data_IF_732449067618
#
_entry.id   IF_732449067618
#
_cell.length_a   1.000
_cell.length_b   1.000
_cell.length_c   1.000
_cell.angle_alpha   90.00
_cell.angle_beta   90.00
_cell.angle_gamma   90.00
#
_symmetry.space_group_name_H-M   'P 1'
#
loop_
_entity.id
_entity.type
_entity.pdbx_description
1 polymer ?
#
# COMPACT_ATOMS: atom_id res chain seq x y z
N UNK A 1 3.84 29.65 54.75
CA UNK A 1 2.11 29.21 54.86
C UNK A 1 1.85 27.49 54.82
N UNK A 2 1.06 27.21 55.66
CA UNK A 2 0.42 25.94 55.47
C UNK A 2 -0.78 26.07 54.32
N UNK A 3 -0.88 24.54 53.67
CA UNK A 3 -2.06 24.95 52.71
C UNK A 3 -2.93 25.28 52.49
N UNK A 4 -3.71 25.32 53.64
CA UNK A 4 -4.79 25.27 54.68
C UNK A 4 -4.86 26.71 54.72
N UNK A 5 -3.83 27.68 55.40
CA UNK A 5 -3.86 28.73 55.75
C UNK A 5 -3.98 29.57 54.56
N UNK A 6 -2.94 29.37 53.57
CA UNK A 6 -2.80 29.75 52.24
C UNK A 6 -4.63 29.91 51.68
N UNK A 7 -5.08 29.00 51.69
CA UNK A 7 -6.39 28.53 51.15
C UNK A 7 -7.58 29.81 51.53
N UNK A 8 -7.46 29.46 52.52
CA UNK A 8 -8.19 30.40 53.72
C UNK A 8 -8.30 32.10 53.37
N UNK A 9 -6.87 32.44 53.37
CA UNK A 9 -6.70 33.65 52.55
C UNK A 9 -6.95 34.17 51.61
N UNK A 10 -6.98 33.22 50.77
CA UNK A 10 -7.03 33.20 49.09
C UNK A 10 -8.52 33.10 49.02
N UNK A 11 -9.32 32.38 49.85
CA UNK A 11 -11.03 32.07 49.57
C UNK A 11 -11.52 33.87 50.32
N UNK A 12 -11.13 34.32 51.60
CA UNK A 12 -11.02 34.98 52.33
C UNK A 12 -11.06 36.43 51.39
N UNK A 13 -9.99 36.35 50.39
CA UNK A 13 -9.85 37.42 49.81
C UNK A 13 -8.89 38.62 50.62
N UNK A 14 -7.99 38.38 51.14
CA UNK A 14 -7.13 39.02 52.24
C UNK A 14 -5.96 38.73 51.20
N UNK A 15 -5.61 38.07 50.57
CA UNK A 15 -3.84 38.04 49.83
C UNK A 15 -4.11 39.27 48.80
N UNK A 16 -2.97 39.54 48.49
CA UNK A 16 -2.19 40.50 47.89
C UNK A 16 -2.45 40.67 46.66
N UNK A 17 -2.28 41.57 45.03
CA UNK A 17 -2.70 40.89 44.03
C UNK A 17 -1.53 40.14 43.25
N UNK A 18 -0.05 39.58 44.07
CA UNK A 18 0.71 39.04 43.48
C UNK A 18 0.75 37.77 43.99
N UNK A 19 0.29 37.52 45.05
CA UNK A 19 0.13 36.45 46.05
C UNK A 19 -1.24 35.67 45.44
N UNK A 20 -2.08 36.69 45.04
CA UNK A 20 -3.74 35.86 44.39
C UNK A 20 -3.15 35.56 42.96
N UNK A 21 -2.59 36.07 41.99
CA UNK A 21 -2.18 35.54 41.13
C UNK A 21 -0.65 34.09 41.32
N UNK A 22 -0.29 34.16 41.73
CA UNK A 22 0.65 32.84 42.16
C UNK A 22 -0.28 31.48 42.41
N UNK A 23 -1.18 31.77 43.47
CA UNK A 23 -2.29 30.62 44.00
C UNK A 23 -3.13 30.68 42.61
N UNK A 24 -3.36 31.38 41.96
CA UNK A 24 -4.17 31.19 40.75
C UNK A 24 -3.76 30.41 39.79
N UNK A 25 -1.95 30.64 39.46
CA UNK A 25 -1.68 29.91 38.45
C UNK A 25 -1.46 28.00 39.52
N UNK A 26 -0.86 28.13 40.49
CA UNK A 26 -0.88 26.88 41.54
C UNK A 26 -2.05 26.17 41.21
N UNK A 27 -3.06 26.93 40.93
CA UNK A 27 -4.40 25.98 41.21
C UNK A 27 -4.78 25.09 40.01
N UNK A 28 -4.18 25.43 38.85
CA UNK A 28 -3.83 24.73 38.00
C UNK A 28 -3.33 23.13 37.95
N UNK A 29 -2.22 23.22 38.69
CA UNK A 29 -1.44 22.04 39.12
C UNK A 29 -1.52 21.26 40.68
N UNK A 30 -1.81 22.08 41.17
CA UNK A 30 -1.95 21.69 42.79
C UNK A 30 -3.41 21.13 43.11
N UNK A 31 -3.25 19.85 43.23
CA UNK A 31 -4.50 18.79 43.84
C UNK A 31 -4.87 19.28 45.37
N UNK A 32 -3.95 19.02 46.21
CA UNK A 32 -3.96 19.31 47.52
C UNK A 32 -4.68 20.88 47.58
N UNK A 33 -3.97 22.12 46.99
CA UNK A 33 -4.58 23.29 47.49
C UNK A 33 -5.75 23.38 46.70
N UNK A 34 -6.36 22.90 46.01
CA UNK A 34 -7.73 22.81 44.80
C UNK A 34 -8.77 22.22 46.35
N UNK A 35 -8.30 21.28 46.69
CA UNK A 35 -8.92 20.43 47.47
C UNK A 35 -8.83 21.49 49.05
N UNK A 36 -8.36 22.32 49.37
CA UNK A 36 -8.45 23.14 50.48
C UNK A 36 -8.86 24.15 50.65
N UNK A 37 -8.91 24.61 49.08
CA UNK A 37 -9.75 25.72 48.56
C UNK A 37 -11.04 25.45 48.62
N UNK A 38 -11.63 24.43 48.00
CA UNK A 38 -13.23 23.94 47.39
C UNK A 38 -13.56 23.70 49.43
N UNK A 39 -12.38 23.36 50.40
CA UNK A 39 -13.27 22.88 51.24
C UNK A 39 -13.78 24.46 51.94
N UNK A 40 -12.96 25.46 51.70
CA UNK A 40 -12.90 26.46 52.85
C UNK A 40 -14.01 27.49 52.28
N UNK A 41 -14.50 27.37 50.63
CA UNK A 41 -15.42 27.71 49.95
C UNK A 41 -16.73 27.00 50.35
N UNK A 42 -16.95 25.94 50.47
CA UNK A 42 -17.89 25.21 51.02
C UNK A 42 -18.13 25.13 52.54
N UNK A 43 -17.49 26.12 53.20
CA UNK A 43 -17.45 26.61 54.84
C UNK A 43 -18.27 27.74 54.75
N UNK A 44 -17.56 28.26 53.65
CA UNK A 44 -18.20 29.85 54.22
C UNK A 44 -19.50 30.11 53.18
N UNK A 45 -19.57 30.12 52.21
CA UNK A 45 -20.86 29.90 51.44
C UNK A 45 -22.17 29.67 52.18
N UNK A 46 -22.50 29.01 52.97
CA UNK A 46 -23.64 29.23 53.92
C UNK A 46 -24.28 30.73 54.50
N UNK A 47 -23.10 31.36 54.42
CA UNK A 47 -23.10 32.92 55.32
C UNK A 47 -23.84 34.01 54.17
N UNK A 48 -23.53 33.46 52.91
CA UNK A 48 -24.39 34.35 52.05
C UNK A 48 -25.76 34.37 52.07
N UNK A 49 -26.15 33.15 52.46
CA UNK A 49 -27.74 32.87 52.36
C UNK A 49 -27.83 34.20 53.39
N UNK A 50 -27.17 34.52 54.63
CA UNK A 50 -27.36 34.83 55.59
C UNK A 50 -27.48 36.46 55.05
N UNK A 51 -27.17 37.02 54.04
CA UNK A 51 -27.43 38.43 53.98
C UNK A 51 -28.26 38.67 53.13
N UNK A 52 -29.01 40.17 53.46
CA UNK A 52 -30.40 40.73 53.12
C UNK A 52 -29.77 41.21 51.24
N UNK A 53 -30.78 40.36 50.43
CA UNK A 53 -30.78 40.38 49.04
C UNK A 53 -30.77 41.96 48.09
N UNK A 54 -29.67 42.42 47.96
CA UNK A 54 -29.51 44.04 47.36
C UNK A 54 -30.30 43.97 45.76
N UNK A 55 -30.97 44.93 45.37
CA UNK A 55 -31.69 44.49 44.11
C UNK A 55 -30.37 45.32 42.99
N UNK A 56 -30.63 44.58 42.24
CA UNK A 56 -29.58 44.64 41.03
C UNK A 56 -30.34 45.46 40.17
N UNK A 57 -29.58 46.50 39.45
CA UNK A 57 -29.82 47.04 37.66
C UNK A 57 -30.39 46.11 36.90
N UNK A 58 -32.10 46.59 36.18
CA UNK A 58 -32.01 45.28 35.25
C UNK A 58 -31.46 44.90 34.03
N UNK A 59 -30.39 45.87 33.72
CA UNK A 59 -29.45 45.91 32.66
C UNK A 59 -27.94 45.04 32.94
N UNK A 60 -27.77 44.92 34.14
CA UNK A 60 -26.89 44.31 34.36
C UNK A 60 -26.51 42.64 34.13
N UNK A 61 -27.51 41.93 33.84
CA UNK A 61 -27.91 40.71 33.30
C UNK A 61 -27.47 40.57 31.59
N UNK A 62 -28.50 41.41 30.55
CA UNK A 62 -28.01 42.09 29.67
C UNK A 62 -26.63 42.26 29.29
N UNK A 63 -26.07 42.81 30.11
CA UNK A 63 -24.65 43.57 30.07
C UNK A 63 -23.56 42.25 30.26
N UNK A 64 -23.86 41.55 31.06
CA UNK A 64 -23.05 40.05 31.16
C UNK A 64 -23.12 39.05 30.10
N UNK A 65 -24.27 38.84 29.86
CA UNK A 65 -25.01 37.79 28.37
C UNK A 65 -23.64 38.80 27.05
N UNK A 66 -23.72 39.85 27.10
CA UNK A 66 -23.03 40.31 26.01
C UNK A 66 -21.17 40.03 26.00
N UNK A 67 -21.26 40.35 27.12
CA UNK A 67 -19.41 40.24 27.21
C UNK A 67 -19.24 38.94 27.44
N UNK A 68 -19.80 38.10 27.74
CA UNK A 68 -19.64 36.52 27.78
C UNK A 68 -19.94 36.48 26.02
N UNK A 69 -20.22 36.52 25.21
CA UNK A 69 -20.40 36.65 23.91
C UNK A 69 -19.51 37.07 23.13
N UNK A 70 -18.76 38.23 23.39
CA UNK A 70 -17.82 38.74 23.10
C UNK A 70 -16.18 37.98 23.40
N UNK A 71 -16.23 37.60 24.58
CA UNK A 71 -15.08 36.85 24.73
C UNK A 71 -15.21 35.73 24.68
N UNK A 72 -16.15 34.68 24.23
CA UNK A 72 -15.82 33.39 24.01
C UNK A 72 -15.86 32.93 22.50
N UNK A 73 -15.86 34.32 21.61
CA UNK A 73 -16.09 34.16 20.31
C UNK A 73 -14.98 34.20 19.36
N UNK A 74 -14.04 32.88 19.45
CA UNK A 74 -12.98 32.62 18.12
C UNK A 74 -13.75 32.38 17.03
N UNK A 75 -13.01 33.26 15.80
CA UNK A 75 -14.01 32.84 14.79
C UNK A 75 -13.83 31.57 14.14
N UNK A 76 -14.22 30.42 14.27
CA UNK A 76 -14.28 29.08 13.89
C UNK A 76 -14.69 29.31 12.40
N UNK A 77 -14.32 28.95 11.40
CA UNK A 77 -14.74 29.39 9.99
C UNK A 77 -16.42 28.62 9.78
N UNK A 78 -17.15 29.22 9.03
CA UNK A 78 -18.48 28.56 9.45
C UNK A 78 -18.43 27.69 8.28
N UNK A 79 -17.75 27.30 7.66
CA UNK A 79 -17.98 26.39 6.62
C UNK A 79 -17.82 24.84 7.26
N UNK A 80 -16.94 24.98 8.74
CA UNK A 80 -16.41 23.75 9.48
C UNK A 80 -17.33 23.46 10.20
N UNK A 81 -18.69 24.03 10.61
CA UNK A 81 -19.96 23.88 10.94
C UNK A 81 -20.68 23.30 10.29
N UNK A 82 -20.89 23.20 8.98
CA UNK A 82 -21.81 22.46 7.84
C UNK A 82 -21.19 21.36 7.64
N UNK A 83 -22.50 20.27 7.89
CA UNK A 83 -22.79 18.99 7.82
C UNK A 83 -22.50 18.59 6.33
N UNK A 84 -22.83 19.07 5.33
CA UNK A 84 -22.36 18.94 4.17
C UNK A 84 -21.00 18.85 3.60
N UNK A 85 -20.40 19.40 3.88
CA UNK A 85 -19.22 19.33 4.12
C UNK A 85 -18.36 18.45 4.70
N UNK A 86 -19.03 17.57 5.89
CA UNK A 86 -18.43 16.69 6.40
C UNK A 86 -18.65 15.59 5.66
N UNK A 87 -20.22 15.46 5.21
CA UNK A 87 -21.03 14.03 4.78
C UNK A 87 -19.91 14.16 2.97
N UNK A 88 -19.84 15.38 2.32
CA UNK A 88 -19.24 15.14 0.85
C UNK A 88 -17.60 14.79 0.98
N UNK A 89 -17.18 14.67 2.33
CA UNK A 89 -15.67 14.59 2.75
C UNK A 89 -15.64 13.00 2.77
N UNK A 90 -16.73 12.52 3.45
CA UNK A 90 -16.89 11.00 3.68
C UNK A 90 -17.57 10.26 2.84
N UNK A 91 -17.60 10.69 2.15
CA UNK A 91 -18.34 10.02 1.07
C UNK A 91 -17.48 10.39 -0.18
N UNK A 92 -16.68 10.89 -0.44
CA UNK A 92 -15.00 11.26 -0.79
C UNK A 92 -14.25 10.44 -0.87
N UNK A 93 -13.73 10.04 0.22
CA UNK A 93 -12.83 9.66 1.39
C UNK A 93 -13.55 7.90 1.29
N UNK A 94 -14.78 6.85 0.94
CA UNK A 94 -15.11 6.09 0.94
C UNK A 94 -15.10 5.50 -0.94
N UNK A 95 -15.67 6.77 -1.53
CA UNK A 95 -14.83 6.18 -2.92
C UNK A 95 -13.93 5.90 -2.73
N UNK A 96 -12.61 6.95 -2.85
CA UNK A 96 -11.46 6.83 -3.23
C UNK A 96 -10.66 5.47 -2.27
N UNK A 97 -11.40 4.92 -1.37
CA UNK A 97 -11.10 3.54 -0.54
C UNK A 97 -11.79 2.44 -1.68
N UNK A 98 -12.86 2.51 -1.68
CA UNK A 98 -13.17 1.29 -2.88
C UNK A 98 -12.32 1.18 -4.21
N UNK A 99 -12.14 2.75 -4.74
CA UNK A 99 -11.45 2.67 -6.01
C UNK A 99 -9.97 2.11 -5.78
N UNK A 100 -9.49 2.63 -4.79
CA UNK A 100 -8.00 1.91 -4.48
C UNK A 100 -7.99 0.50 -4.26
N UNK A 101 -8.73 0.06 -3.22
CA UNK A 101 -9.29 -1.65 -3.08
C UNK A 101 -9.18 -2.23 -4.57
N UNK A 102 -10.07 -1.72 -5.53
CA UNK A 102 -10.70 -2.30 -6.72
C UNK A 102 -8.92 -2.46 -7.59
N UNK A 103 -8.28 -1.31 -7.89
CA UNK A 103 -7.08 -1.27 -7.95
C UNK A 103 -5.95 -2.41 -7.23
N UNK A 104 -6.18 -2.66 -6.27
CA UNK A 104 -5.01 -3.46 -5.86
C UNK A 104 -5.60 -4.65 -5.48
N UNK A 105 -6.63 -5.27 -5.48
CA UNK A 105 -7.30 -5.99 -6.10
C UNK A 105 -7.12 -6.49 -7.58
N UNK A 106 -7.11 -5.65 -8.47
CA UNK A 106 -6.71 -6.39 -9.63
C UNK A 106 -5.25 -6.71 -10.13
N UNK A 107 -4.45 -5.89 -9.64
CA UNK A 107 -2.76 -6.06 -9.51
C UNK A 107 -2.79 -7.40 -8.85
N UNK A 108 -3.13 -7.81 -8.28
CA UNK A 108 -3.12 -9.24 -7.74
C UNK A 108 -3.47 -10.37 -8.59
N UNK A 109 -3.67 -10.61 -9.50
CA UNK A 109 -3.91 -11.42 -10.28
C UNK A 109 -2.16 -12.47 -10.66
N UNK A 110 -2.67 -13.51 -10.03
CA UNK A 110 -1.15 -14.17 -9.75
C UNK A 110 -0.62 -14.52 -11.05
N UNK A 111 0.32 -14.24 -11.36
CA UNK A 111 1.12 -14.75 -12.86
C UNK A 111 1.50 -16.01 -12.47
N UNK A 112 0.54 -16.84 -13.17
CA UNK A 112 1.23 -18.24 -12.96
C UNK A 112 2.14 -18.79 -13.39
N UNK A 113 2.73 -19.29 -11.95
CA UNK A 113 4.30 -20.01 -12.17
C UNK A 113 4.27 -20.90 -13.44
N UNK A 114 5.62 -20.97 -13.84
CA UNK A 114 5.81 -21.96 -15.52
C UNK A 114 5.02 -23.32 -14.96
N UNK A 115 4.15 -23.41 -15.92
CA UNK A 115 3.98 -24.53 -15.57
C UNK A 115 4.29 -26.09 -15.73
N UNK A 116 5.58 -25.65 -16.51
CA UNK A 116 6.71 -26.44 -17.22
C UNK A 116 8.19 -25.37 -17.60
N UNK A 117 8.78 -26.31 -16.87
CA UNK A 117 10.21 -26.43 -17.61
C UNK A 117 11.10 -27.19 -17.75
N UNK A 118 12.28 -26.61 -19.13
CA UNK A 118 12.90 -27.52 -20.13
C UNK A 118 14.41 -26.90 -20.00
N UNK A 119 15.13 -27.90 -19.58
CA UNK A 119 16.49 -27.26 -20.08
C UNK A 119 16.86 -27.56 -21.34
N UNK A 120 17.29 -27.63 -22.27
CA UNK A 120 18.18 -27.62 -23.57
C UNK A 120 19.22 -27.78 -23.29
N UNK A 121 19.89 -29.02 -23.44
CA UNK A 121 21.55 -29.56 -23.26
C UNK A 121 21.97 -29.45 -24.94
N UNK A 122 22.93 -29.10 -25.13
CA UNK A 122 23.90 -29.10 -25.95
C UNK A 122 24.39 -30.79 -26.19
N UNK A 123 24.18 -31.36 -27.46
CA UNK A 123 24.15 -33.23 -27.61
C UNK A 123 25.58 -33.28 -27.66
N UNK A 124 26.71 -32.63 -28.19
CA UNK A 124 28.15 -32.92 -28.09
C UNK A 124 28.82 -32.75 -26.60
N UNK A 125 28.27 -31.86 -24.97
CA UNK A 125 29.05 -31.90 -24.24
C UNK A 125 28.36 -31.94 -23.13
N UNK A 126 26.88 -32.41 -23.17
CA UNK A 126 25.52 -31.68 -22.39
C UNK A 126 25.75 -30.39 -21.34
N UNK A 127 26.19 -29.82 -22.14
CA UNK A 127 26.48 -28.56 -21.60
C UNK A 127 24.72 -27.89 -21.59
N UNK A 128 24.35 -26.94 -20.47
CA UNK A 128 23.46 -26.70 -20.72
C UNK A 128 23.30 -25.18 -21.24
N UNK A 129 22.34 -24.83 -22.22
CA UNK A 129 22.94 -23.19 -23.30
C UNK A 129 21.33 -22.84 -22.64
N UNK A 130 20.48 -23.40 -22.72
CA UNK A 130 18.98 -22.81 -22.79
C UNK A 130 18.02 -23.10 -21.94
N UNK A 131 17.02 -22.23 -21.02
CA UNK A 131 16.15 -22.71 -20.52
C UNK A 131 14.74 -22.26 -21.28
N UNK A 132 13.80 -23.39 -21.22
CA UNK A 132 12.34 -22.72 -21.46
C UNK A 132 11.22 -22.79 -20.39
N UNK A 133 10.68 -21.83 -20.27
CA UNK A 133 10.04 -21.69 -19.34
C UNK A 133 8.51 -21.76 -19.71
N UNK A 134 7.56 -22.81 -19.54
CA UNK A 134 6.14 -22.34 -20.37
C UNK A 134 5.08 -22.72 -19.27
N UNK A 135 4.22 -21.71 -19.38
CA UNK A 135 3.73 -21.15 -18.01
C UNK A 135 1.75 -21.92 -18.55
N UNK A 136 1.17 -22.62 -18.26
CA UNK A 136 -0.47 -22.33 -18.38
C UNK A 136 -1.11 -20.92 -19.14
N UNK A 137 -0.46 -20.19 -18.74
CA UNK A 137 -1.23 -19.10 -19.88
C UNK A 137 -0.40 -18.92 -21.12
N UNK A 138 -0.23 -19.78 -22.00
CA UNK A 138 -0.13 -19.52 -23.35
C UNK A 138 1.46 -19.04 -23.71
N UNK A 139 2.11 -18.86 -23.49
CA UNK A 139 3.53 -18.06 -23.55
C UNK A 139 4.62 -18.87 -22.87
N UNK A 140 5.51 -19.25 -24.24
CA UNK A 140 7.03 -19.81 -23.94
C UNK A 140 8.22 -18.57 -23.84
N UNK A 141 8.51 -18.80 -22.93
CA UNK A 141 9.61 -18.12 -22.92
C UNK A 141 11.19 -18.98 -22.52
N UNK A 142 11.58 -18.38 -24.02
CA UNK A 142 13.13 -18.93 -23.84
C UNK A 142 14.16 -18.09 -23.67
N UNK A 143 14.97 -18.75 -22.52
CA UNK A 143 15.76 -18.17 -21.17
C UNK A 143 17.14 -18.98 -22.00
N UNK A 144 18.62 -17.68 -22.64
CA UNK A 144 19.78 -18.17 -22.57
C UNK A 144 20.46 -18.47 -21.58
N UNK A 145 20.78 -19.87 -21.11
CA UNK A 145 22.15 -19.11 -20.14
C UNK A 145 23.70 -19.58 -20.12
N UNK A 146 23.94 -19.21 -21.75
CA UNK A 146 25.67 -19.04 -22.11
C UNK A 146 25.19 -18.19 -23.74
N UNK A 147 26.54 -17.66 -23.72
CA UNK A 147 26.42 -16.47 -25.19
C UNK A 147 27.01 -18.10 -26.15
N UNK A 148 26.12 -18.23 -27.20
CA UNK A 148 26.10 -19.27 -28.16
C UNK A 148 26.58 -18.74 -29.24
N UNK A 149 27.94 -19.12 -29.76
CA UNK A 149 28.30 -18.00 -31.34
C UNK A 149 27.47 -18.51 -32.65
N UNK A 150 26.88 -18.34 -33.14
CA UNK A 150 26.21 -18.46 -34.24
C UNK A 150 27.27 -17.55 -35.24
N UNK A 151 27.50 -18.52 -36.38
CA UNK A 151 28.00 -17.84 -37.80
C UNK A 151 27.52 -17.01 -38.35
N UNK A 152 27.57 -15.93 -38.78
CA UNK A 152 27.04 -14.13 -39.53
C UNK A 152 26.15 -15.03 -40.96
N UNK A 153 26.00 -16.36 -41.16
CA UNK A 153 24.88 -16.64 -42.25
C UNK A 153 24.36 -17.99 -41.81
N UNK A 154 23.79 -17.95 -40.55
CA UNK A 154 23.22 -18.80 -40.00
C UNK A 154 22.39 -18.40 -38.78
N UNK A 155 21.32 -19.16 -38.68
CA UNK A 155 20.11 -18.32 -37.51
C UNK A 155 20.33 -19.74 -36.26
N UNK A 156 19.96 -19.53 -35.22
CA UNK A 156 19.26 -20.51 -34.67
C UNK A 156 17.59 -20.44 -34.87
N UNK A 157 16.87 -22.12 -35.08
CA UNK A 157 15.71 -21.72 -34.61
C UNK A 157 15.07 -22.49 -34.06
N UNK A 158 14.10 -22.38 -33.24
CA UNK A 158 13.37 -22.62 -32.13
C UNK A 158 12.08 -23.70 -32.73
N UNK A 159 12.23 -24.89 -32.18
CA UNK A 159 11.30 -25.49 -32.21
C UNK A 159 10.59 -26.64 -31.26
N UNK A 160 9.82 -27.25 -31.47
CA UNK A 160 8.82 -27.46 -30.30
C UNK A 160 8.06 -28.61 -31.37
N UNK A 161 7.76 -30.24 -30.17
CA UNK A 161 7.05 -31.56 -30.95
C UNK A 161 6.67 -32.41 -29.73
N UNK A 162 5.15 -32.33 -29.56
CA UNK A 162 4.53 -33.27 -29.11
C UNK A 162 4.67 -35.10 -29.45
N UNK A 163 4.41 -35.74 -28.60
CA UNK A 163 4.46 -36.83 -29.45
C UNK A 163 3.24 -37.30 -30.28
N UNK A 164 2.01 -36.47 -29.44
CA UNK A 164 0.44 -36.96 -30.57
C UNK A 164 0.69 -36.19 -31.57
N UNK A 165 1.68 -34.83 -32.33
CA UNK A 165 1.80 -33.87 -33.15
C UNK A 165 2.31 -35.27 -34.58
N UNK A 166 1.15 -34.91 -35.45
CA UNK A 166 2.01 -34.90 -36.86
C UNK A 166 3.62 -34.53 -37.46
N UNK A 167 4.06 -33.23 -36.70
CA UNK A 167 5.12 -32.98 -37.15
C UNK A 167 5.90 -31.63 -35.99
N UNK A 168 6.83 -31.36 -36.10
CA UNK A 168 7.41 -29.97 -35.81
C UNK A 168 6.55 -29.23 -36.01
N UNK A 169 6.96 -27.58 -35.04
CA UNK A 169 6.29 -26.60 -35.16
C UNK A 169 7.37 -25.87 -35.21
N UNK A 170 7.68 -24.95 -35.57
CA UNK A 170 8.31 -23.74 -35.60
C UNK A 170 8.06 -22.91 -34.71
N UNK A 171 8.67 -22.23 -33.62
CA UNK A 171 8.58 -20.81 -32.66
C UNK A 171 9.19 -19.53 -32.88
N UNK A 172 9.92 -19.75 -34.39
CA UNK A 172 10.67 -18.59 -34.63
C UNK A 172 12.32 -18.73 -34.84
N UNK A 173 12.63 -17.63 -35.33
CA UNK A 173 14.41 -17.44 -35.46
C UNK A 173 14.61 -16.97 -34.01
N UNK A 174 15.65 -17.41 -33.68
CA UNK A 174 16.27 -16.81 -31.82
C UNK A 174 17.35 -15.93 -32.27
N UNK A 175 18.14 -14.56 -31.80
CA UNK A 175 19.12 -14.63 -31.48
C UNK A 175 19.95 -14.65 -30.66
N UNK A 176 21.01 -15.13 -30.60
CA UNK A 176 21.86 -15.41 -29.63
C UNK A 176 21.91 -14.01 -28.49
N UNK A 177 21.94 -14.69 -27.37
CA UNK A 177 22.18 -13.72 -25.64
C UNK A 177 20.85 -13.21 -25.73
N UNK A 178 19.74 -12.97 -26.89
CA UNK A 178 18.55 -12.13 -26.55
C UNK A 178 17.42 -13.65 -25.73
N UNK A 179 16.77 -13.28 -24.90
CA UNK A 179 15.16 -13.95 -24.37
C UNK A 179 14.42 -13.83 -24.94
N UNK A 180 13.57 -14.83 -25.77
CA UNK A 180 12.14 -14.81 -26.92
C UNK A 180 11.48 -15.16 -26.24
N UNK A 181 9.87 -14.12 -26.58
CA UNK A 181 8.59 -14.66 -25.68
C UNK A 181 7.85 -15.01 -27.09
N UNK A 182 7.14 -16.32 -26.94
CA UNK A 182 6.46 -16.94 -28.13
C UNK A 182 5.25 -17.28 -27.59
N UNK A 183 4.06 -16.02 -28.14
CA UNK A 183 2.59 -16.44 -28.07
C UNK A 183 2.24 -18.42 -28.43
N UNK A 184 1.84 -18.76 -27.71
CA UNK A 184 1.55 -20.35 -28.10
C UNK A 184 -0.56 -20.26 -28.67
N UNK A 185 -1.07 -18.87 -29.37
CA UNK A 185 -2.50 -18.82 -29.47
C UNK A 185 -2.58 -19.74 -30.77
N UNK A 186 -1.45 -19.78 -30.99
CA UNK A 186 -1.75 -20.70 -32.40
C UNK A 186 -0.70 -22.11 -32.68
N UNK A 187 -0.79 -22.74 -31.44
CA UNK A 187 -0.12 -24.09 -30.95
C UNK A 187 -0.89 -25.00 -30.22
N UNK A 188 -1.24 -25.78 -30.35
CA UNK A 188 -1.92 -27.03 -29.62
C UNK A 188 -1.56 -26.64 -28.12
N UNK A 189 -2.26 -27.18 -27.23
CA UNK A 189 -1.96 -27.16 -25.29
C UNK A 189 -0.73 -28.03 -25.36
N UNK A 190 0.73 -27.59 -24.13
CA UNK A 190 1.43 -28.49 -24.59
C UNK A 190 1.00 -29.67 -23.72
N UNK A 191 1.91 -30.52 -24.10
CA UNK A 191 2.08 -31.84 -23.13
C UNK A 191 3.34 -31.92 -22.34
N UNK A 192 2.89 -33.27 -21.15
CA UNK A 192 3.77 -33.15 -20.71
C UNK A 192 5.07 -34.46 -21.93
N UNK A 193 6.07 -34.02 -21.50
CA UNK A 193 6.91 -34.87 -22.31
C UNK A 193 7.46 -34.20 -23.41
N UNK A 194 7.00 -33.21 -23.67
CA UNK A 194 6.89 -32.00 -25.19
C UNK A 194 8.52 -32.15 -25.45
N UNK A 195 8.79 -32.13 -26.59
CA UNK A 195 10.29 -32.32 -26.94
C UNK A 195 10.28 -30.32 -27.65
N UNK A 196 11.50 -29.93 -27.20
CA UNK A 196 12.36 -28.79 -27.60
C UNK A 196 13.46 -28.49 -27.97
N UNK A 197 13.72 -28.06 -29.33
CA UNK A 197 14.66 -28.29 -29.75
C UNK A 197 15.30 -26.88 -30.38
N UNK A 198 16.69 -26.29 -30.44
CA UNK A 198 17.30 -25.27 -31.01
C UNK A 198 18.19 -25.89 -32.05
N UNK A 199 17.52 -25.39 -33.68
CA UNK A 199 18.63 -26.36 -34.74
C UNK A 199 19.44 -24.72 -35.56
N UNK A 200 20.52 -25.10 -35.97
CA UNK A 200 21.14 -24.25 -36.60
C UNK A 200 20.55 -24.37 -38.29
N UNK A 201 20.01 -23.29 -38.42
CA UNK A 201 19.60 -22.93 -40.04
C UNK A 201 19.92 -22.03 -40.92
N UNK A 202 19.70 -21.99 -42.13
CA UNK A 202 19.84 -20.73 -42.57
C UNK A 202 19.66 -19.11 -42.46
N UNK A 203 20.00 -18.45 -42.68
CA UNK A 203 19.57 -17.21 -41.86
C UNK A 203 18.13 -16.57 -41.89
N UNK A 204 17.43 -16.84 -42.64
CA UNK A 204 16.20 -17.13 -43.36
C UNK A 204 15.37 -17.91 -42.29
N UNK A 205 15.89 -19.06 -41.85
CA UNK A 205 15.29 -20.12 -41.02
C UNK A 205 15.10 -21.49 -42.32
N UNK A 206 14.77 -22.09 -42.04
CA UNK A 206 14.46 -23.42 -42.36
C UNK A 206 12.97 -23.23 -43.82
N UNK A 207 13.34 -23.79 -45.02
CA UNK A 207 12.64 -23.53 -45.76
C UNK A 207 10.95 -24.82 -45.99
N UNK A 208 11.91 -25.68 -45.30
CA UNK A 208 10.98 -27.17 -45.08
C UNK A 208 9.83 -26.94 -44.64
N UNK A 209 9.56 -26.40 -43.76
CA UNK A 209 8.85 -26.34 -42.75
C UNK A 209 9.15 -27.18 -41.19
N UNK A 210 10.00 -27.74 -41.44
CA UNK A 210 10.85 -29.12 -40.46
C UNK A 210 12.16 -28.62 -39.97
N UNK A 211 13.04 -28.93 -39.40
CA UNK A 211 14.06 -28.99 -38.86
C UNK A 211 15.27 -29.07 -40.16
N UNK A 212 16.04 -28.64 -40.72
CA UNK A 212 16.72 -29.35 -41.56
C UNK A 212 18.77 -28.64 -41.06
N UNK A 213 18.53 -28.32 -40.17
CA UNK A 213 20.45 -28.00 -39.95
C UNK A 213 20.59 -29.16 -38.57
N UNK A 214 21.76 -29.01 -38.06
CA UNK A 214 21.98 -29.54 -37.02
C UNK A 214 21.45 -29.59 -35.67
N UNK A 215 21.48 -30.32 -34.86
CA UNK A 215 20.52 -29.85 -33.46
C UNK A 215 21.92 -29.42 -32.78
N UNK A 216 21.50 -28.04 -32.08
CA UNK A 216 22.31 -27.34 -31.13
C UNK A 216 22.07 -27.94 -29.90
N UNK A 217 20.63 -27.59 -29.38
CA UNK A 217 20.41 -27.96 -27.84
C UNK A 217 18.82 -28.95 -27.90
N UNK A 218 18.57 -29.84 -27.53
CA UNK A 218 17.36 -30.39 -27.23
C UNK A 218 16.87 -30.62 -25.69
N UNK A 219 15.97 -30.88 -25.63
CA UNK A 219 15.24 -30.99 -23.83
C UNK A 219 13.69 -31.53 -23.97
N UNK A 220 13.23 -32.16 -23.13
CA UNK A 220 11.61 -32.63 -22.90
C UNK A 220 11.20 -31.71 -21.46
N UNK A 221 10.03 -31.67 -22.14
CA UNK A 221 9.31 -30.55 -21.14
C UNK A 221 8.81 -31.47 -19.51
N UNK A 222 9.41 -30.95 -18.48
CA UNK A 222 8.90 -31.35 -16.81
C UNK A 222 7.90 -30.51 -16.29
N UNK A 223 7.08 -31.23 -15.81
CA UNK A 223 5.75 -30.34 -15.49
C UNK A 223 6.42 -30.16 -14.07
N UNK A 224 6.32 -28.53 -13.67
CA UNK A 224 6.37 -28.21 -12.67
C UNK A 224 5.28 -28.72 -11.25
N UNK A 225 4.98 -29.72 -10.20
CA UNK A 225 4.33 -29.71 -9.54
C UNK A 225 3.84 -28.84 -8.28
#
# INVERSE_FOLDING_TARGET
MNTEELASEYVLGTLDAAQRAEVERRLATDRELRAAVDAWEARLLPLAERVTPVPTPATLWPRIQRSLDSAGARPVPIWWNRLGVWRGLAGAGLAATLVLGALLFNVRAPVPGPAYVVVLIAPQDKAPGWVVQASDSREVQLIPLSETAVPPDRALQFWTKADSWQGPVSLGLVEPGQSVHVPLDKLPPLENNQLFELTLEPKSGSTTGRPTGPIQFIGRAVKVI
#
